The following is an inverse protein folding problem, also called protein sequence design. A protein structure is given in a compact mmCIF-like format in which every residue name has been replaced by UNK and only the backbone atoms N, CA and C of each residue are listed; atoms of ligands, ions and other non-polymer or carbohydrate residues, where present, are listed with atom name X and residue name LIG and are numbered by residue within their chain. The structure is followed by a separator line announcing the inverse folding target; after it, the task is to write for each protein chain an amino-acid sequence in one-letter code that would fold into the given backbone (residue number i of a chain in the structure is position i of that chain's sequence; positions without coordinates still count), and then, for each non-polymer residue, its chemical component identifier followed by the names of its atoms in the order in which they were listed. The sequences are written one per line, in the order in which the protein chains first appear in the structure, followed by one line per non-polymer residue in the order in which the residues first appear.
data_IF_224457304010
#
_entry.id   IF_224457304010
#
_cell.length_a   1.000
_cell.length_b   1.000
_cell.length_c   1.000
_cell.angle_alpha   90.00
_cell.angle_beta   90.00
_cell.angle_gamma   90.00
#
_symmetry.space_group_name_H-M   'P 1'
#
loop_
_entity.id
_entity.type
_entity.pdbx_description
1 polymer ?
#
# COMPACT_ATOMS: atom_id res chain seq x y z
N UNK A 1 16.04 32.36 -22.98
CA UNK A 1 15.14 34.00 -24.01
C UNK A 1 15.91 35.26 -23.37
N UNK A 2 15.85 36.05 -24.54
CA UNK A 2 16.27 37.77 -24.31
C UNK A 2 14.96 38.47 -24.72
N UNK A 3 15.24 39.49 -24.15
CA UNK A 3 14.03 40.66 -24.44
C UNK A 3 14.92 42.33 -24.84
N UNK A 4 14.51 42.35 -25.98
CA UNK A 4 15.22 43.60 -27.22
C UNK A 4 14.03 44.82 -27.21
N UNK A 5 14.33 46.26 -27.08
CA UNK A 5 13.63 46.87 -27.20
C UNK A 5 13.77 47.50 -29.13
N UNK A 6 12.69 47.65 -29.88
CA UNK A 6 13.49 48.33 -31.15
C UNK A 6 12.42 49.57 -31.28
N UNK A 7 12.75 50.53 -31.92
CA UNK A 7 12.67 51.92 -32.01
C UNK A 7 13.20 53.11 -31.42
N UNK A 8 12.86 54.31 -31.88
CA UNK A 8 13.51 55.32 -31.01
C UNK A 8 13.48 55.55 -29.80
N UNK A 9 14.14 55.95 -28.84
CA UNK A 9 14.27 55.69 -27.77
C UNK A 9 14.02 57.41 -26.72
N UNK A 10 13.24 58.27 -27.72
CA UNK A 10 13.01 59.29 -27.76
C UNK A 10 11.38 60.13 -27.05
N UNK A 11 11.23 59.76 -25.91
CA UNK A 11 9.87 59.89 -25.45
C UNK A 11 9.95 61.02 -24.62
N UNK A 12 10.19 62.34 -24.77
CA UNK A 12 10.37 63.49 -23.63
C UNK A 12 9.58 63.54 -22.33
N UNK A 13 10.67 62.98 -21.41
CA UNK A 13 9.73 63.27 -19.96
C UNK A 13 8.91 61.78 -19.86
N UNK A 14 9.24 61.03 -20.35
CA UNK A 14 8.68 59.72 -20.07
C UNK A 14 9.80 59.10 -18.95
N UNK A 15 9.56 57.94 -18.13
CA UNK A 15 10.59 57.34 -17.43
C UNK A 15 9.70 55.73 -17.79
N UNK A 16 11.34 54.91 -18.28
CA UNK A 16 11.06 53.67 -18.33
C UNK A 16 10.52 52.86 -17.34
N UNK A 17 9.52 51.67 -17.64
CA UNK A 17 9.21 50.86 -16.66
C UNK A 17 9.72 49.40 -16.66
N UNK A 18 9.92 48.72 -16.32
CA UNK A 18 10.07 47.61 -15.91
C UNK A 18 8.92 46.56 -16.58
N UNK A 19 9.21 45.70 -17.83
CA UNK A 19 8.41 45.09 -18.03
C UNK A 19 8.93 43.54 -18.56
N UNK A 20 8.76 42.41 -17.52
CA UNK A 20 9.04 40.90 -17.50
C UNK A 20 8.06 40.38 -18.51
N UNK A 21 8.33 39.37 -18.75
CA UNK A 21 8.00 38.43 -19.40
C UNK A 21 8.25 36.73 -19.19
N UNK A 22 7.35 35.70 -19.08
CA UNK A 22 7.26 34.62 -19.33
C UNK A 22 6.87 33.80 -19.92
N UNK A 23 7.55 32.72 -20.20
CA UNK A 23 6.79 31.79 -21.38
C UNK A 23 6.69 30.29 -20.66
N UNK A 24 5.36 29.72 -21.32
CA UNK A 24 5.11 28.23 -20.87
C UNK A 24 4.81 27.37 -21.59
N UNK A 25 5.28 26.08 -21.74
CA UNK A 25 4.96 25.29 -23.13
C UNK A 25 3.70 25.00 -22.62
N UNK A 26 3.09 24.52 -23.87
CA UNK A 26 1.23 23.93 -23.62
C UNK A 26 1.12 22.51 -24.83
N UNK A 27 0.42 21.42 -24.01
CA UNK A 27 0.23 20.50 -24.58
C UNK A 27 -1.26 20.51 -25.61
N UNK A 28 -1.42 20.31 -26.82
CA UNK A 28 -2.87 20.13 -27.09
C UNK A 28 -3.18 18.68 -27.50
N UNK A 29 -4.33 18.29 -27.00
CA UNK A 29 -4.29 16.78 -27.57
C UNK A 29 -5.97 16.74 -28.10
N UNK A 30 -5.86 16.68 -29.71
CA UNK A 30 -6.79 16.01 -30.31
C UNK A 30 -7.81 17.89 -30.55
N UNK A 31 -9.04 17.26 -30.95
CA UNK A 31 -9.96 18.47 -31.69
C UNK A 31 -10.81 18.54 -30.55
N UNK A 32 -11.02 18.18 -28.97
CA UNK A 32 -11.44 18.19 -27.98
C UNK A 32 -10.51 18.76 -26.53
N UNK A 33 -10.27 20.06 -26.04
CA UNK A 33 -9.85 21.15 -25.84
C UNK A 33 -8.88 20.60 -24.45
N UNK A 34 -8.25 19.82 -24.36
CA UNK A 34 -7.26 19.41 -22.81
C UNK A 34 -6.14 20.03 -23.40
N UNK A 35 -6.20 21.43 -23.04
CA UNK A 35 -4.68 22.14 -22.88
C UNK A 35 -4.41 21.89 -21.36
N UNK A 36 -2.87 21.15 -21.88
CA UNK A 36 -2.21 21.36 -20.27
C UNK A 36 -0.96 22.16 -20.86
N UNK A 37 -0.97 22.89 -19.57
CA UNK A 37 -0.07 24.08 -19.40
C UNK A 37 0.81 24.25 -18.61
N UNK A 38 2.22 23.57 -19.07
CA UNK A 38 3.98 23.75 -17.92
C UNK A 38 3.66 25.10 -17.14
N UNK A 39 4.64 24.50 -16.28
CA UNK A 39 5.22 25.61 -15.44
C UNK A 39 6.07 26.86 -16.25
N UNK A 40 6.06 27.93 -15.77
CA UNK A 40 6.88 29.49 -16.52
C UNK A 40 7.95 29.07 -16.82
N UNK A 41 8.49 29.74 -17.79
CA UNK A 41 10.27 29.69 -17.83
C UNK A 41 10.50 30.79 -16.38
N UNK A 42 12.02 30.88 -16.38
CA UNK A 42 12.57 32.12 -15.77
C UNK A 42 12.02 33.52 -16.10
N UNK A 43 11.81 34.59 -15.95
CA UNK A 43 11.43 35.93 -16.14
C UNK A 43 12.51 36.90 -16.58
N UNK A 44 11.99 37.09 -17.79
CA UNK A 44 13.02 37.78 -18.97
C UNK A 44 12.67 39.57 -18.35
N UNK A 45 13.55 40.29 -18.07
CA UNK A 45 12.96 42.14 -17.85
C UNK A 45 13.62 42.47 -18.69
N UNK A 46 12.80 43.69 -19.45
CA UNK A 46 13.41 44.64 -20.16
C UNK A 46 12.83 45.94 -19.45
N UNK A 47 13.63 47.12 -19.35
CA UNK A 47 12.92 48.81 -19.57
C UNK A 47 12.23 49.24 -20.83
N UNK A 48 11.11 49.55 -20.65
CA UNK A 48 10.10 49.81 -21.52
C UNK A 48 9.73 51.10 -21.62
N UNK A 49 9.53 51.53 -22.56
CA UNK A 49 8.69 53.24 -23.07
C UNK A 49 7.62 52.65 -23.60
N UNK A 50 6.35 53.61 -22.67
CA UNK A 50 4.90 53.53 -23.79
C UNK A 50 5.22 53.53 -25.79
N UNK A 51 4.21 52.48 -26.65
CA UNK A 51 4.60 52.55 -27.72
C UNK A 51 5.56 51.90 -28.05
N UNK A 52 6.79 51.59 -27.79
CA UNK A 52 8.03 50.72 -27.90
C UNK A 52 7.77 49.16 -28.37
N UNK A 53 7.62 48.53 -29.33
CA UNK A 53 7.74 47.26 -30.07
C UNK A 53 8.97 46.41 -28.72
N UNK A 54 8.72 45.34 -28.16
CA UNK A 54 9.52 44.46 -27.50
C UNK A 54 9.91 43.45 -28.54
N UNK A 55 10.42 43.29 -28.88
CA UNK A 55 11.51 41.43 -29.44
C UNK A 55 11.91 40.65 -28.28
N UNK A 56 10.98 39.26 -27.78
CA UNK A 56 11.44 38.69 -27.42
C UNK A 56 12.06 37.50 -28.53
N UNK A 57 13.61 36.95 -27.71
CA UNK A 57 14.29 35.92 -29.04
C UNK A 57 14.97 34.97 -27.64
N UNK A 58 15.18 33.97 -28.48
CA UNK A 58 15.99 32.46 -27.72
C UNK A 58 15.28 32.14 -26.96
N UNK A 59 13.65 32.42 -27.32
CA UNK A 59 12.66 31.37 -26.57
C UNK A 59 13.11 29.91 -27.25
N UNK A 60 13.06 29.21 -26.32
CA UNK A 60 13.66 27.66 -25.92
C UNK A 60 12.48 27.05 -26.89
N UNK A 61 13.16 26.20 -27.24
CA UNK A 61 12.51 25.18 -28.12
C UNK A 61 12.86 23.96 -26.74
N UNK A 62 11.15 23.05 -27.06
CA UNK A 62 11.44 21.81 -26.03
C UNK A 62 12.73 21.02 -26.58
N UNK A 63 13.08 20.28 -25.83
CA UNK A 63 13.74 19.01 -25.98
C UNK A 63 13.54 17.70 -26.04
N UNK A 64 13.43 16.58 -27.21
CA UNK A 64 12.52 15.62 -26.81
C UNK A 64 11.26 15.25 -27.04
N UNK A 65 10.74 14.13 -27.15
CA UNK A 65 9.24 14.41 -26.90
C UNK A 65 8.52 14.54 -25.87
N UNK A 66 8.18 15.89 -26.02
CA UNK A 66 8.27 16.64 -24.91
C UNK A 66 6.47 16.90 -24.80
N UNK A 67 6.09 16.30 -26.04
CA UNK A 67 4.47 16.27 -26.36
C UNK A 67 4.11 18.05 -26.05
N UNK A 68 4.49 19.15 -25.94
CA UNK A 68 4.58 20.19 -26.27
C UNK A 68 4.33 20.70 -28.00
N UNK A 69 3.04 21.37 -27.96
CA UNK A 69 2.79 21.72 -29.12
C UNK A 69 2.67 23.40 -29.75
N UNK A 70 2.35 23.95 -28.45
CA UNK A 70 2.26 25.41 -28.56
C UNK A 70 3.28 26.25 -27.23
N UNK A 71 3.63 27.31 -27.90
CA UNK A 71 4.06 28.55 -26.35
C UNK A 71 3.27 29.73 -26.18
N UNK A 72 2.54 29.89 -24.72
CA UNK A 72 2.16 31.02 -24.77
C UNK A 72 3.37 31.91 -23.98
N UNK A 73 2.83 33.32 -24.31
CA UNK A 73 3.71 34.21 -24.17
C UNK A 73 3.01 35.03 -22.72
N UNK A 74 3.52 35.40 -21.91
CA UNK A 74 2.91 36.07 -21.22
C UNK A 74 3.70 37.15 -20.69
N UNK A 75 2.97 38.79 -20.26
CA UNK A 75 3.73 39.91 -20.11
C UNK A 75 3.05 40.24 -18.28
N UNK A 76 3.81 40.70 -17.80
CA UNK A 76 3.62 41.23 -16.12
C UNK A 76 2.81 42.22 -16.22
N UNK A 77 1.99 42.37 -15.93
CA UNK A 77 0.97 44.21 -15.24
C UNK A 77 1.17 44.68 -13.91
N UNK A 78 1.37 45.42 -13.54
CA UNK A 78 1.36 46.02 -12.15
C UNK A 78 -0.09 46.91 -12.11
N UNK A 79 -0.86 46.01 -11.05
CA UNK A 79 -2.36 46.16 -10.84
C UNK A 79 -2.37 46.79 -9.30
N UNK A 80 -3.46 47.40 -9.15
CA UNK A 80 -3.50 48.14 -7.58
C UNK A 80 -3.69 47.49 -6.60
N UNK A 81 -3.44 45.48 -6.88
CA UNK A 81 -3.34 45.05 -5.92
C UNK A 81 -2.35 44.21 -5.52
N UNK A 82 -1.63 44.23 -6.69
CA UNK A 82 -0.53 43.83 -7.48
C UNK A 82 0.21 43.35 -8.65
N UNK A 83 0.76 42.57 -8.90
CA UNK A 83 1.17 42.38 -10.38
C UNK A 83 0.87 41.28 -10.81
N UNK A 84 0.42 40.82 -11.66
CA UNK A 84 0.22 39.61 -12.97
C UNK A 84 0.67 39.32 -13.87
N UNK A 85 1.15 38.20 -14.06
CA UNK A 85 1.27 38.11 -15.81
C UNK A 85 0.10 37.29 -16.05
N UNK A 86 -0.18 38.34 -17.42
CA UNK A 86 -1.27 38.44 -18.66
C UNK A 86 -1.21 37.70 -19.64
N UNK A 87 -1.77 36.84 -20.20
CA UNK A 87 -2.02 35.99 -21.01
C UNK A 87 -1.44 37.44 -22.41
N UNK A 88 -0.85 37.04 -23.30
CA UNK A 88 -0.72 38.26 -24.41
C UNK A 88 -0.50 37.35 -25.48
N UNK A 89 -0.13 36.25 -26.21
CA UNK A 89 -0.03 35.54 -27.36
C UNK A 89 0.01 33.78 -27.52
N UNK A 90 -0.53 33.25 -27.85
CA UNK A 90 -0.15 32.00 -28.19
C UNK A 90 0.70 31.77 -29.67
N UNK A 91 1.85 30.76 -29.50
CA UNK A 91 3.15 30.57 -30.87
C UNK A 91 3.41 29.43 -31.04
N UNK A 92 3.47 28.90 -32.32
CA UNK A 92 4.17 27.80 -32.17
C UNK A 92 5.13 26.73 -31.49
N UNK A 93 5.23 25.94 -31.18
CA UNK A 93 6.13 25.56 -30.21
C UNK A 93 7.78 25.70 -31.09
N UNK A 94 8.16 25.86 -32.28
CA UNK A 94 9.38 25.61 -32.89
C UNK A 94 9.46 27.05 -32.73
N UNK A 95 8.76 28.30 -33.06
CA UNK A 95 9.02 30.15 -33.23
C UNK A 95 9.83 30.52 -31.68
N UNK A 96 10.92 30.95 -32.58
CA UNK A 96 12.20 31.39 -31.19
C UNK A 96 12.25 32.21 -31.00
N UNK A 97 11.51 33.40 -31.81
CA UNK A 97 11.14 35.02 -31.54
C UNK A 97 9.55 35.29 -31.58
N UNK A 98 9.48 36.39 -30.78
CA UNK A 98 8.04 36.83 -30.83
C UNK A 98 8.14 38.12 -30.69
N UNK A 99 7.38 38.89 -31.33
CA UNK A 99 6.97 40.47 -30.81
C UNK A 99 5.87 41.06 -30.34
N UNK A 100 6.02 41.70 -29.64
CA UNK A 100 5.04 42.48 -28.49
C UNK A 100 4.54 43.55 -29.39
N UNK A 101 3.59 43.67 -29.98
CA UNK A 101 2.78 44.86 -30.29
C UNK A 101 1.99 45.96 -29.49
N UNK A 102 1.83 44.85 -28.57
CA UNK A 102 0.21 44.84 -27.95
C UNK A 102 -0.04 46.03 -26.76
N UNK A 103 -0.37 46.95 -26.61
CA UNK A 103 -0.80 48.11 -25.75
C UNK A 103 -1.47 47.40 -24.64
N UNK A 104 -0.92 48.19 -23.15
CA UNK A 104 -1.91 47.11 -21.87
C UNK A 104 -3.17 47.77 -21.95
N UNK A 105 -3.89 48.15 -22.64
CA UNK A 105 -5.34 48.14 -22.84
C UNK A 105 -5.79 47.06 -23.27
N UNK A 106 -5.08 46.92 -24.04
CA UNK A 106 -5.49 46.06 -25.70
C UNK A 106 -5.10 44.42 -25.22
N UNK A 107 -4.43 44.03 -24.21
CA UNK A 107 -4.06 42.64 -23.62
C UNK A 107 -5.41 41.39 -23.96
N UNK A 108 -5.30 40.50 -24.47
CA UNK A 108 -6.01 39.82 -24.73
C UNK A 108 -7.14 39.04 -23.14
N UNK A 109 -6.86 39.07 -22.32
CA UNK A 109 -6.77 38.44 -20.89
C UNK A 109 -6.78 37.50 -20.53
N UNK A 110 -7.04 37.01 -19.54
CA UNK A 110 -6.27 35.46 -18.67
C UNK A 110 -4.76 35.61 -18.05
N UNK A 111 -4.68 35.43 -16.65
CA UNK A 111 -4.00 35.27 -15.67
C UNK A 111 -3.28 33.91 -15.99
N UNK A 112 -1.47 33.92 -15.93
CA UNK A 112 -0.66 32.89 -15.91
C UNK A 112 -1.18 32.53 -14.70
N UNK A 113 -2.06 30.28 -14.81
CA UNK A 113 -2.81 29.85 -13.52
C UNK A 113 -1.47 28.88 -13.06
N UNK A 114 -0.35 28.94 -13.95
CA UNK A 114 0.49 27.92 -13.56
C UNK A 114 1.95 28.53 -12.92
N UNK A 115 1.74 29.74 -12.77
CA UNK A 115 2.78 30.84 -12.10
C UNK A 115 3.96 29.99 -10.76
N UNK A 116 2.85 29.07 -10.09
CA UNK A 116 3.43 28.60 -8.95
C UNK A 116 3.49 27.17 -9.16
N UNK A 117 3.78 26.54 -10.60
CA UNK A 117 3.69 25.11 -10.65
C UNK A 117 5.66 25.16 -10.98
N UNK A 118 6.00 24.74 -10.02
CA UNK A 118 7.60 24.12 -9.75
C UNK A 118 8.36 22.89 -10.18
N UNK A 119 8.87 21.98 -10.58
CA UNK A 119 8.92 20.65 -10.71
C UNK A 119 9.42 20.27 -9.75
N UNK A 120 9.28 18.71 -9.19
CA UNK A 120 9.60 17.94 -8.11
C UNK A 120 10.90 18.63 -7.80
N UNK A 121 11.67 17.98 -6.99
CA UNK A 121 13.08 18.06 -5.86
C UNK A 121 13.33 16.78 -7.32
N UNK A 122 14.86 16.95 -7.36
CA UNK A 122 15.88 15.89 -8.47
C UNK A 122 15.94 14.71 -7.45
N UNK A 123 15.93 14.97 -6.03
CA UNK A 123 15.91 13.90 -4.96
C UNK A 123 14.54 13.25 -4.64
N UNK A 124 13.63 13.67 -5.44
CA UNK A 124 12.35 12.85 -4.73
C UNK A 124 12.26 11.63 -4.88
N UNK A 125 12.15 10.91 -3.83
CA UNK A 125 11.54 9.01 -3.49
C UNK A 125 10.20 9.34 -3.02
N UNK A 126 10.19 8.09 -3.12
CA UNK A 126 8.83 7.15 -2.26
C UNK A 126 7.64 8.09 -2.90
N UNK A 127 7.37 7.98 -4.39
CA UNK A 127 6.19 8.77 -4.59
C UNK A 127 5.31 7.77 -4.86
N UNK A 128 3.89 8.02 -4.20
CA UNK A 128 2.46 7.26 -4.09
C UNK A 128 1.87 8.24 -4.60
N UNK A 129 0.64 7.51 -5.07
CA UNK A 129 -0.62 7.81 -6.16
C UNK A 129 -1.66 8.43 -4.65
N UNK A 130 -2.14 9.89 -4.57
CA UNK A 130 -3.50 9.70 -3.74
C UNK A 130 -4.62 9.80 -4.20
N UNK A 131 -5.97 10.04 -3.40
CA UNK A 131 -6.91 10.41 -3.65
C UNK A 131 -6.95 11.99 -5.01
N UNK A 132 -7.87 12.07 -5.67
CA UNK A 132 -8.01 13.04 -6.53
C UNK A 132 -7.03 13.63 -7.60
N UNK A 133 -6.11 12.14 -7.64
CA UNK A 133 -5.27 12.84 -8.58
C UNK A 133 -3.92 13.42 -8.19
N UNK A 134 -4.00 13.39 -7.06
CA UNK A 134 -2.42 13.93 -6.18
C UNK A 134 -1.33 13.30 -6.03
N UNK A 135 -0.10 13.44 -6.32
CA UNK A 135 0.91 13.12 -5.90
C UNK A 135 2.08 12.82 -4.82
N UNK A 136 2.42 12.61 -4.32
CA UNK A 136 3.29 12.59 -2.74
C UNK A 136 4.30 11.99 -2.95
N UNK A 137 5.59 12.36 -2.26
CA UNK A 137 7.11 11.76 -2.21
C UNK A 137 7.96 12.35 -1.18
N UNK A 138 8.64 12.51 -0.83
CA UNK A 138 9.89 13.18 0.05
C UNK A 138 11.11 13.62 -0.32
N UNK A 139 11.43 14.22 -0.30
CA UNK A 139 13.01 14.92 -0.37
C UNK A 139 13.86 15.65 1.17
N UNK A 140 14.50 14.71 1.65
CA UNK A 140 14.65 14.20 3.16
C UNK A 140 13.92 14.34 3.97
N UNK A 141 13.88 15.29 5.02
CA UNK A 141 12.33 15.47 6.42
C UNK A 141 10.82 16.44 5.44
N UNK A 142 11.11 16.54 3.75
CA UNK A 142 10.23 17.68 3.51
C UNK A 142 9.30 16.55 2.54
N UNK A 143 7.86 16.72 2.74
CA UNK A 143 6.93 15.49 2.65
C UNK A 143 5.98 16.45 0.94
N UNK A 144 6.22 16.41 -0.19
CA UNK A 144 6.32 17.09 -1.16
C UNK A 144 4.90 16.56 -1.94
N UNK A 145 3.69 17.28 -2.40
CA UNK A 145 2.61 17.20 -3.03
C UNK A 145 2.45 17.55 -4.22
N UNK A 146 1.88 17.30 -5.33
CA UNK A 146 1.61 17.71 -6.77
C UNK A 146 0.35 18.59 -6.28
N UNK A 147 0.09 19.13 -7.61
CA UNK A 147 -1.11 20.19 -8.31
C UNK A 147 -2.09 18.60 -8.49
N UNK A 148 -3.39 18.16 -7.63
CA UNK A 148 -4.06 17.61 -8.61
C UNK A 148 -4.57 17.47 -9.91
N UNK A 149 -4.28 16.20 -10.61
CA UNK A 149 -4.42 15.97 -12.25
C UNK A 149 -2.79 16.21 -12.80
N UNK A 150 -1.77 17.40 -12.43
CA UNK A 150 -0.81 17.83 -12.87
C UNK A 150 0.57 17.59 -11.66
N UNK A 151 1.11 16.10 -12.26
CA UNK A 151 1.93 15.29 -12.03
C UNK A 151 3.28 15.73 -12.01
N UNK A 152 3.57 16.92 -13.14
CA UNK A 152 4.83 17.35 -13.38
C UNK A 152 4.95 18.88 -12.22
N UNK A 153 3.72 19.04 -11.46
CA UNK A 153 3.51 20.36 -10.55
C UNK A 153 3.73 20.23 -9.82
N UNK A 154 4.79 20.55 -8.81
CA UNK A 154 4.88 20.75 -7.07
C UNK A 154 5.47 21.84 -6.67
N UNK A 155 3.91 22.58 -5.89
CA UNK A 155 4.47 23.91 -5.48
C UNK A 155 4.61 24.39 -4.18
N UNK A 156 5.73 24.99 -4.33
CA UNK A 156 6.23 24.50 -2.79
C UNK A 156 5.38 25.49 -1.44
N UNK A 157 4.40 25.92 -1.80
CA UNK A 157 3.63 25.99 -1.06
C UNK A 157 2.81 24.49 -0.35
N UNK A 158 2.90 23.85 -1.14
CA UNK A 158 2.27 22.19 -0.58
C UNK A 158 3.19 21.71 -0.21
N UNK A 159 4.69 21.81 0.39
CA UNK A 159 5.64 21.32 1.17
C UNK A 159 5.27 20.92 2.54
N UNK A 160 5.47 20.21 3.65
CA UNK A 160 5.06 20.37 4.97
C UNK A 160 6.82 18.96 5.28
N UNK A 161 7.35 19.97 6.77
CA UNK A 161 8.31 19.21 6.77
C UNK A 161 7.75 18.38 8.00
N UNK A 162 8.83 17.35 8.70
CA UNK A 162 8.53 16.39 9.69
C UNK A 162 9.84 16.21 10.33
N UNK A 163 9.44 15.74 11.57
CA UNK A 163 10.87 15.90 12.43
C UNK A 163 11.76 14.87 12.42
N UNK A 164 11.31 13.68 11.76
CA UNK A 164 12.47 12.22 11.92
C UNK A 164 12.38 12.16 10.51
N UNK A 165 13.14 10.96 9.90
CA UNK A 165 13.09 11.01 8.64
C UNK A 165 12.71 10.04 8.24
N UNK A 166 11.69 10.09 6.89
CA UNK A 166 10.89 9.44 6.08
C UNK A 166 11.19 8.24 5.88
N UNK A 167 10.72 7.41 5.78
CA UNK A 167 11.27 5.78 5.56
C UNK A 167 10.45 5.53 4.57
N UNK A 168 8.78 5.55 4.35
CA UNK A 168 7.95 5.28 3.27
C UNK A 168 6.63 6.35 3.44
N UNK A 169 6.26 6.29 2.09
CA UNK A 169 4.40 7.10 2.14
C UNK A 169 4.04 6.05 1.70
N UNK A 170 2.93 6.20 2.08
CA UNK A 170 1.31 5.68 2.03
C UNK A 170 -0.21 5.84 2.03
N UNK A 171 -0.86 5.91 0.74
CA UNK A 171 -2.03 6.23 0.73
C UNK A 171 -3.19 5.86 1.83
N UNK A 172 -4.01 6.58 2.77
CA UNK A 172 -4.61 6.29 3.77
C UNK A 172 -5.90 7.50 3.19
N UNK A 173 -7.01 6.92 2.97
CA UNK A 173 -7.99 7.67 2.75
C UNK A 173 -7.58 8.76 1.78
N UNK A 174 -7.98 10.06 2.29
CA UNK A 174 -7.78 11.19 1.43
C UNK A 174 -6.57 11.71 1.45
N UNK A 175 -5.48 10.99 2.31
CA UNK A 175 -4.26 11.48 2.77
C UNK A 175 -2.96 10.31 2.46
N UNK A 176 -2.17 10.95 3.28
CA UNK A 176 -1.09 9.82 3.52
C UNK A 176 -0.52 9.64 4.35
N UNK A 177 -0.19 8.67 4.92
CA UNK A 177 0.96 8.17 6.29
C UNK A 177 1.97 8.51 5.96
N UNK A 178 2.98 8.42 6.32
CA UNK A 178 4.63 8.91 6.60
C UNK A 178 4.94 7.94 7.46
N UNK A 179 5.37 7.26 7.27
CA UNK A 179 6.09 6.70 8.40
C UNK A 179 8.02 6.46 8.28
N UNK A 180 8.31 6.94 9.54
CA UNK A 180 9.57 7.27 10.04
C UNK A 180 10.55 6.62 10.46
N UNK A 181 11.33 7.00 11.01
CA UNK A 181 12.34 6.76 11.59
C UNK A 181 12.39 7.38 13.17
N UNK A 182 11.26 7.66 13.40
CA UNK A 182 10.62 8.16 14.87
C UNK A 182 8.99 7.88 14.52
N UNK A 183 8.48 8.71 15.31
CA UNK A 183 7.14 8.64 15.15
C UNK A 183 6.16 8.86 13.59
N UNK A 184 5.25 8.13 13.59
CA UNK A 184 4.81 8.40 12.47
C UNK A 184 3.41 9.67 12.19
N UNK A 185 3.18 10.33 10.84
CA UNK A 185 2.49 10.69 10.93
C UNK A 185 1.71 10.69 9.69
N UNK A 186 0.14 11.46 9.99
CA UNK A 186 -0.71 11.08 8.86
C UNK A 186 -1.04 12.81 8.45
N UNK A 187 -1.12 12.98 7.60
CA UNK A 187 -1.21 13.96 6.57
C UNK A 187 -2.39 14.23 5.57
N UNK A 188 -3.60 14.62 6.14
CA UNK A 188 -4.84 14.81 5.54
C UNK A 188 -5.72 16.53 5.00
N UNK A 189 -6.59 16.64 4.33
CA UNK A 189 -7.37 17.38 4.10
C UNK A 189 -8.37 17.49 3.00
N UNK A 190 -8.63 18.19 2.30
CA UNK A 190 -9.77 18.16 1.30
C UNK A 190 -8.74 18.56 -0.11
N UNK A 191 -7.77 19.37 0.17
CA UNK A 191 -6.49 19.64 -1.10
C UNK A 191 -5.65 19.68 -0.32
N UNK A 192 -4.34 19.73 -1.62
CA UNK A 192 -2.95 20.09 -0.75
C UNK A 192 -2.69 20.96 -0.11
N UNK A 193 -3.36 22.26 -0.67
CA UNK A 193 -3.06 23.32 -0.13
C UNK A 193 -3.43 23.55 0.95
N UNK A 194 -4.51 22.81 1.36
CA UNK A 194 -4.94 22.68 2.98
C UNK A 194 -5.05 21.33 3.65
N UNK A 195 -4.37 20.61 3.40
CA UNK A 195 -3.75 19.86 4.09
C UNK A 195 -3.01 19.77 5.51
N UNK A 196 -3.52 19.15 6.53
CA UNK A 196 -3.18 19.07 7.91
C UNK A 196 -2.12 18.18 7.96
N UNK A 197 -1.28 18.49 8.86
CA UNK A 197 -0.29 17.48 9.79
C UNK A 197 -0.40 17.00 10.90
N UNK A 198 -0.44 15.53 11.03
CA UNK A 198 -0.65 15.50 12.18
C UNK A 198 0.44 14.18 13.24
N UNK A 199 0.59 14.55 13.67
CA UNK A 199 1.99 13.16 14.39
C UNK A 199 0.77 12.25 15.48
N UNK A 200 1.52 10.82 15.12
CA UNK A 200 0.40 9.86 16.10
C UNK A 200 1.53 9.65 17.31
N UNK A 201 0.95 9.88 18.11
CA UNK A 201 1.44 9.56 19.75
C UNK A 201 1.70 7.95 19.90
N UNK A 202 2.17 7.43 18.77
CA UNK A 202 2.85 5.49 19.10
C UNK A 202 4.59 5.52 18.77
N UNK A 203 5.11 5.46 20.19
CA UNK A 203 6.93 5.34 19.80
C UNK A 203 7.43 4.33 19.16
N UNK A 204 6.55 3.60 18.10
CA UNK A 204 7.25 2.31 17.17
C UNK A 204 7.40 3.31 15.33
N UNK A 205 9.22 3.88 15.61
CA UNK A 205 9.61 3.78 14.26
C UNK A 205 9.38 2.82 12.84
N UNK A 206 9.28 3.24 11.72
CA UNK A 206 9.33 2.00 10.99
C UNK A 206 10.96 1.34 10.36
N UNK A 207 11.18 0.33 10.81
CA UNK A 207 12.29 -0.16 10.68
C UNK A 207 12.51 -1.10 9.27
N UNK A 208 11.48 -1.21 8.78
CA UNK A 208 11.22 -2.20 7.03
C UNK A 208 10.77 -1.08 6.21
N UNK A 209 11.36 -0.40 5.19
CA UNK A 209 10.35 0.05 3.62
C UNK A 209 9.72 -0.86 3.08
N UNK A 210 10.32 -2.04 2.95
CA UNK A 210 9.39 -3.13 1.85
C UNK A 210 8.26 -3.75 2.87
N UNK A 211 8.18 -3.48 4.35
CA UNK A 211 6.63 -3.81 5.04
C UNK A 211 5.85 -2.73 4.94
N UNK A 212 5.91 -1.84 4.31
CA UNK A 212 4.47 -0.62 4.22
C UNK A 212 4.18 -1.13 3.36
N UNK A 213 2.49 -1.22 3.72
CA UNK A 213 1.41 -1.75 2.68
C UNK A 213 0.38 -0.85 2.62
N UNK A 214 -0.79 -0.59 2.03
CA UNK A 214 -1.89 -0.10 2.49
C UNK A 214 -2.90 -0.89 2.18
N UNK A 215 -4.33 -0.89 2.95
CA UNK A 215 -5.55 -1.86 2.12
C UNK A 215 -6.59 -0.27 1.70
N UNK A 216 -6.01 0.59 1.59
CA UNK A 216 -6.96 1.83 1.54
C UNK A 216 -7.43 2.29 2.83
N UNK A 217 -7.88 1.55 3.89
CA UNK A 217 -8.16 2.42 5.25
C UNK A 217 -7.16 2.12 6.27
N UNK A 218 -5.94 1.23 6.04
CA UNK A 218 -4.99 0.97 7.37
C UNK A 218 -4.08 0.94 6.58
N UNK A 219 -2.81 1.22 6.90
CA UNK A 219 -1.17 1.42 6.56
C UNK A 219 -0.91 0.56 7.75
N UNK A 220 0.05 -0.69 7.08
CA UNK A 220 0.38 -1.34 8.40
C UNK A 220 2.01 -1.23 7.82
N UNK A 221 2.82 -1.42 8.72
CA UNK A 221 4.48 -1.66 9.15
C UNK A 221 5.21 -2.35 10.02
N UNK A 222 6.21 -2.81 9.76
CA UNK A 222 6.86 -3.54 10.89
C UNK A 222 8.00 -2.53 11.83
N UNK A 223 7.44 -2.57 12.57
CA UNK A 223 8.31 -1.69 14.10
C UNK A 223 9.17 -2.70 14.97
N UNK A 224 9.60 -2.19 15.93
CA UNK A 224 10.79 -2.75 16.33
C UNK A 224 10.14 -3.95 17.90
N UNK A 225 8.46 -3.45 17.88
CA UNK A 225 7.78 -3.90 19.46
C UNK A 225 6.88 -5.04 18.48
N UNK A 226 6.87 -4.92 17.04
CA UNK A 226 5.41 -5.46 16.57
C UNK A 226 4.89 -5.06 15.05
N UNK A 227 4.18 -5.41 14.47
CA UNK A 227 3.30 -4.83 13.27
C UNK A 227 2.60 -3.72 13.65
N UNK A 228 2.84 -2.36 13.14
CA UNK A 228 1.65 -1.40 13.46
C UNK A 228 1.03 -1.06 12.06
N UNK A 229 -0.53 -0.94 12.87
CA UNK A 229 -1.42 -0.67 11.87
C UNK A 229 -1.61 1.46 12.30
N UNK A 230 -1.56 1.62 11.14
CA UNK A 230 -2.21 3.12 11.27
C UNK A 230 -3.71 3.14 10.53
N UNK A 231 -4.62 4.13 11.13
CA UNK A 231 -5.81 4.46 10.72
C UNK A 231 -6.30 5.78 10.89
N UNK A 232 -7.11 6.63 10.06
CA UNK A 232 -7.48 7.60 10.76
C UNK A 232 -7.78 8.41 12.25
N UNK A 233 -8.41 7.21 12.57
CA UNK A 233 -8.49 7.10 14.09
C UNK A 233 -7.42 6.96 15.17
N UNK A 234 -6.16 7.06 14.61
CA UNK A 234 -5.10 6.53 15.47
C UNK A 234 -4.28 5.23 14.99
N UNK A 235 -3.17 5.25 16.03
CA UNK A 235 -2.31 3.78 15.55
C UNK A 235 -2.02 2.40 16.63
N UNK A 236 -2.16 1.59 16.43
CA UNK A 236 -1.91 0.85 17.39
C UNK A 236 -0.94 -0.31 16.76
N UNK A 237 -0.08 -1.32 18.03
CA UNK A 237 0.20 -1.98 17.41
C UNK A 237 -0.65 -3.91 17.09
N UNK A 238 -0.56 -4.05 15.91
CA UNK A 238 -1.21 -5.58 15.79
C UNK A 238 -1.64 -6.63 16.55
N UNK A 239 0.05 -6.83 16.47
CA UNK A 239 0.92 -8.07 16.85
C UNK A 239 1.09 -7.87 18.35
N UNK A 240 0.63 -7.27 19.20
CA UNK A 240 0.66 -6.92 21.08
C UNK A 240 0.15 -8.28 21.42
N UNK A 241 -0.52 -8.36 21.36
CA UNK A 241 -1.77 -9.88 21.86
C UNK A 241 -1.11 -11.14 21.41
N UNK A 242 -0.38 -11.36 20.51
CA UNK A 242 -0.10 -12.80 19.82
C UNK A 242 1.19 -12.88 20.16
N UNK A 243 2.22 -12.45 20.00
CA UNK A 243 3.98 -12.15 20.07
C UNK A 243 4.65 -11.31 20.85
N UNK A 244 5.41 -11.97 21.90
CA UNK A 244 5.80 -10.97 22.61
C UNK A 244 6.79 -10.61 21.97
N UNK A 245 7.49 -8.97 21.96
CA UNK A 245 9.28 -8.78 21.95
C UNK A 245 9.71 -9.65 21.64
N UNK A 246 10.45 -10.17 22.28
CA UNK A 246 12.14 -11.30 21.83
C UNK A 246 11.20 -12.29 20.78
N UNK A 247 10.03 -12.52 20.89
CA UNK A 247 9.51 -13.60 19.53
C UNK A 247 9.58 -12.49 18.17
N UNK A 248 9.10 -11.43 18.41
CA UNK A 248 8.83 -10.41 17.43
C UNK A 248 10.26 -10.56 16.87
N UNK A 249 11.48 -9.82 17.70
CA UNK A 249 12.64 -9.23 17.37
C UNK A 249 13.55 -10.73 17.11
N UNK A 250 13.15 -11.60 17.07
CA UNK A 250 13.84 -13.11 17.27
C UNK A 250 13.24 -13.31 15.22
N UNK A 251 12.49 -12.75 15.23
CA UNK A 251 11.91 -12.38 13.38
C UNK A 251 13.07 -11.64 12.40
N UNK A 252 13.13 -10.95 12.99
CA UNK A 252 14.28 -9.61 12.36
C UNK A 252 13.14 -8.71 11.65
N UNK A 253 12.73 -8.12 12.22
CA UNK A 253 11.76 -7.18 11.23
C UNK A 253 12.09 -6.15 10.67
N UNK A 254 13.20 -5.78 10.65
CA UNK A 254 14.14 -4.91 9.42
C UNK A 254 14.64 -5.27 8.40
N UNK A 255 13.92 -6.56 8.00
CA UNK A 255 13.79 -7.76 6.87
C UNK A 255 12.83 -8.02 6.49
N UNK A 256 12.04 -7.83 7.11
CA UNK A 256 10.48 -7.83 6.59
C UNK A 256 9.99 -7.55 5.65
N UNK A 257 9.41 -7.86 4.99
CA UNK A 257 8.27 -7.60 3.56
C UNK A 257 6.67 -7.67 3.77
N UNK A 258 5.93 -6.97 3.72
CA UNK A 258 4.84 -7.24 3.98
C UNK A 258 3.96 -6.92 2.13
N UNK A 259 2.65 -7.97 2.23
CA UNK A 259 2.14 -7.77 1.32
C UNK A 259 0.51 -7.30 1.58
N UNK A 260 -0.80 -6.97 0.95
CA UNK A 260 -2.21 -7.41 1.41
C UNK A 260 -2.85 -8.17 0.40
N UNK A 261 -3.31 -9.20 0.20
CA UNK A 261 -4.29 -10.25 -0.19
C UNK A 261 -5.22 -10.32 0.56
N UNK A 262 -6.32 -10.46 -0.13
CA UNK A 262 -7.91 -11.26 0.48
C UNK A 262 -8.23 -10.90 1.60
N UNK A 263 -8.01 -8.86 1.81
CA UNK A 263 -8.27 -8.51 2.97
C UNK A 263 -7.26 -8.92 4.44
N UNK A 264 -6.00 -9.98 3.80
CA UNK A 264 -5.01 -9.97 5.05
C UNK A 264 -3.84 -9.77 4.37
N UNK A 265 -3.21 -9.14 5.98
CA UNK A 265 -1.51 -8.96 5.65
C UNK A 265 -1.47 -10.40 5.62
N UNK A 266 0.43 -10.43 4.53
CA UNK A 266 1.23 -11.10 4.51
C UNK A 266 2.23 -10.83 4.65
N UNK A 267 3.05 -10.81 5.87
CA UNK A 267 4.49 -10.72 6.50
C UNK A 267 5.26 -11.79 6.02
N UNK A 268 6.52 -11.48 5.18
CA UNK A 268 7.26 -12.48 4.97
C UNK A 268 8.55 -12.31 5.63
N UNK A 269 9.20 -13.03 5.93
CA UNK A 269 10.41 -12.84 7.38
C UNK A 269 11.52 -13.63 6.59
N UNK A 270 13.04 -13.16 6.96
CA UNK A 270 13.96 -13.14 6.85
C UNK A 270 14.88 -13.41 8.10
N UNK A 271 15.05 -14.53 9.42
CA UNK A 271 15.86 -13.99 10.09
C UNK A 271 17.18 -15.32 9.94
N UNK A 272 17.85 -15.25 8.86
CA UNK A 272 19.22 -15.64 8.93
C UNK A 272 18.92 -17.49 9.32
N UNK A 273 18.12 -18.00 10.04
CA UNK A 273 18.05 -19.23 10.41
C UNK A 273 16.79 -19.77 9.20
N UNK A 274 15.69 -19.37 9.87
CA UNK A 274 14.53 -19.87 8.30
C UNK A 274 13.89 -18.62 8.21
N UNK A 275 13.11 -18.95 6.66
CA UNK A 275 12.64 -18.19 6.21
C UNK A 275 10.92 -18.66 6.35
N UNK A 276 9.82 -17.67 5.63
CA UNK A 276 8.72 -18.04 6.06
C UNK A 276 7.89 -16.43 5.59
N UNK A 277 6.43 -17.28 6.31
CA UNK A 277 5.13 -16.01 6.30
C UNK A 277 4.47 -16.13 7.12
N UNK A 278 4.22 -15.00 7.80
CA UNK A 278 2.76 -14.89 8.92
C UNK A 278 1.66 -13.91 7.96
N UNK A 279 0.30 -15.10 8.17
CA UNK A 279 -0.72 -14.37 7.60
C UNK A 279 -1.77 -13.97 8.65
N UNK A 280 -2.25 -12.57 8.97
CA UNK A 280 -2.85 -11.90 9.83
C UNK A 280 -4.08 -11.08 9.30
N UNK A 281 -5.47 -11.60 10.25
CA UNK A 281 -6.19 -10.87 10.04
C UNK A 281 -6.00 -9.42 10.66
N UNK A 282 -5.97 -7.94 9.89
CA UNK A 282 -5.88 -6.98 10.64
C UNK A 282 -6.77 -6.27 11.15
N UNK A 283 -8.11 -7.32 11.15
CA UNK A 283 -9.27 -6.62 11.43
C UNK A 283 -10.04 -7.37 13.25
N UNK A 284 -9.56 -8.80 13.21
CA UNK A 284 -9.77 -9.33 13.76
C UNK A 284 -8.56 -9.96 14.61
N UNK A 285 -7.51 -8.81 15.57
CA UNK A 285 -6.50 -9.52 16.09
C UNK A 285 -6.74 -10.51 16.72
N UNK A 286 -8.36 -11.64 17.07
CA UNK A 286 -8.83 -12.31 18.11
C UNK A 286 -8.17 -13.69 17.19
N UNK A 287 -7.94 -13.82 15.67
CA UNK A 287 -8.27 -14.66 14.71
C UNK A 287 -6.61 -15.25 14.64
N UNK A 288 -5.63 -14.77 15.45
CA UNK A 288 -4.40 -15.46 15.80
C UNK A 288 -3.81 -15.24 14.74
N UNK A 289 -2.43 -15.48 14.56
CA UNK A 289 -1.44 -16.09 13.65
C UNK A 289 -1.25 -17.46 12.92
N UNK A 290 -1.37 -17.08 11.43
CA UNK A 290 -0.83 -18.43 10.32
C UNK A 290 0.22 -18.24 9.88
N UNK A 291 1.41 -19.43 10.11
CA UNK A 291 2.55 -19.16 9.47
C UNK A 291 2.55 -20.20 8.59
N UNK A 292 3.24 -20.04 7.73
CA UNK A 292 3.84 -20.87 6.17
C UNK A 292 5.26 -20.30 6.45
N UNK A 293 5.50 -21.81 5.39
CA UNK A 293 7.07 -21.68 5.00
C UNK A 293 7.08 -21.20 3.65
N UNK A 294 6.40 -20.71 2.95
CA UNK A 294 6.26 -20.27 1.89
C UNK A 294 7.10 -18.35 2.63
N UNK A 295 7.93 -18.15 1.10
CA UNK A 295 8.75 -17.09 1.66
C UNK A 295 9.06 -16.68 0.37
N UNK A 296 9.19 -15.38 -0.43
CA UNK A 296 9.57 -14.42 -1.33
C UNK A 296 10.80 -13.44 -1.31
N UNK A 297 11.37 -13.02 -1.76
CA UNK A 297 11.94 -11.72 -1.88
C UNK A 297 11.45 -10.66 -2.90
N UNK A 298 10.55 -11.27 -3.27
CA UNK A 298 9.49 -10.28 -4.69
C UNK A 298 8.40 -10.58 -4.76
N UNK A 299 7.34 -9.55 -4.51
CA UNK A 299 6.02 -9.62 -4.47
C UNK A 299 5.51 -8.58 -5.42
N UNK A 300 4.28 -8.83 -5.88
CA UNK A 300 3.49 -8.07 -6.97
C UNK A 300 2.30 -8.30 -6.97
N UNK A 301 1.46 -7.27 -6.22
CA UNK A 301 0.26 -7.40 -6.38
C UNK A 301 -0.89 -6.82 -7.67
N UNK A 302 -1.43 -7.50 -8.55
CA UNK A 302 -1.50 -6.35 -9.63
C UNK A 302 -3.19 -6.57 -9.33
N UNK A 303 -3.75 -5.26 -9.40
CA UNK A 303 -4.39 -4.28 -8.61
C UNK A 303 -5.95 -4.75 -9.50
N UNK A 304 -5.82 -5.28 -11.02
CA UNK A 304 -6.91 -5.04 -11.85
C UNK A 304 -7.77 -6.25 -11.90
N UNK A 305 -7.13 -7.59 -11.04
CA UNK A 305 -7.60 -8.97 -10.91
C UNK A 305 -7.09 -9.09 -9.64
N UNK A 306 -6.97 -8.11 -8.49
CA UNK A 306 -6.60 -8.58 -7.19
C UNK A 306 -5.73 -9.92 -6.72
N UNK A 307 -4.58 -10.37 -8.19
CA UNK A 307 -4.01 -11.23 -7.70
C UNK A 307 -2.83 -11.20 -7.05
N UNK A 308 -2.41 -11.52 -6.40
CA UNK A 308 -0.76 -11.70 -5.75
C UNK A 308 0.07 -13.05 -6.18
N UNK A 309 0.97 -12.04 -6.71
CA UNK A 309 1.94 -12.44 -7.48
C UNK A 309 3.86 -12.71 -6.71
N UNK A 310 4.25 -13.69 -6.24
CA UNK A 310 5.53 -13.91 -5.79
C UNK A 310 6.71 -14.82 -6.67
N UNK A 311 7.86 -14.61 -6.27
CA UNK A 311 8.82 -15.00 -6.71
C UNK A 311 9.02 -16.03 -5.87
N UNK A 312 8.98 -17.57 -6.71
CA UNK A 312 9.56 -18.84 -5.91
C UNK A 312 10.81 -19.15 -6.77
N UNK A 313 11.63 -20.14 -6.93
CA UNK A 313 12.58 -21.03 -7.57
C UNK A 313 12.89 -20.29 -9.05
N UNK A 314 12.59 -19.06 -8.70
CA UNK A 314 13.13 -18.13 -10.09
C UNK A 314 11.96 -17.99 -10.83
N UNK A 315 11.06 -18.28 -10.77
CA UNK A 315 9.60 -17.92 -11.44
C UNK A 315 8.67 -17.36 -10.80
N UNK A 316 7.90 -16.27 -11.60
CA UNK A 316 6.54 -15.94 -11.25
C UNK A 316 5.42 -16.71 -10.84
N UNK A 317 5.26 -16.50 -9.48
CA UNK A 317 3.85 -17.79 -9.25
C UNK A 317 3.07 -17.25 -8.78
N UNK A 318 1.48 -17.28 -8.88
CA UNK A 318 0.33 -16.44 -8.22
C UNK A 318 0.36 -17.55 -7.03
N UNK A 319 0.41 -16.57 -6.07
CA UNK A 319 -0.27 -17.19 -4.62
C UNK A 319 -1.48 -18.04 -4.22
N UNK A 320 -1.17 -18.78 -3.74
CA UNK A 320 -2.04 -19.53 -3.43
C UNK A 320 -3.08 -20.30 -4.92
N UNK A 321 -2.89 -20.46 -5.81
CA UNK A 321 -3.83 -20.42 -6.98
C UNK A 321 -3.31 -22.28 -7.11
N UNK A 322 -2.35 -22.97 -6.85
CA UNK A 322 -2.29 -24.31 -7.43
C UNK A 322 -2.89 -25.38 -7.10
N UNK A 323 -3.32 -26.07 -8.28
CA UNK A 323 -3.68 -27.30 -8.46
C UNK A 323 -4.15 -28.11 -6.82
N UNK A 324 -3.00 -28.29 -6.11
CA UNK A 324 -3.30 -29.00 -4.56
C UNK A 324 -3.51 -28.14 -3.45
N UNK A 325 -3.86 -28.92 -2.70
CA UNK A 325 -4.39 -28.50 -1.07
C UNK A 325 -3.27 -28.02 -0.14
N UNK A 326 -2.45 -27.32 0.46
CA UNK A 326 -1.94 -26.78 1.38
C UNK A 326 -2.28 -27.57 2.55
N UNK A 327 -1.19 -28.08 3.40
CA UNK A 327 -1.47 -29.24 4.48
C UNK A 327 -1.06 -28.16 5.70
N UNK A 328 -1.86 -28.63 6.81
CA UNK A 328 -1.86 -27.29 7.87
C UNK A 328 -1.57 -28.33 9.02
N UNK A 329 -0.64 -27.63 9.99
CA UNK A 329 -0.59 -27.88 11.88
C UNK A 329 -0.87 -26.78 12.31
N UNK A 330 -2.30 -26.79 12.81
CA UNK A 330 -2.60 -26.01 13.60
C UNK A 330 -3.28 -27.16 15.30
N UNK A 331 -2.91 -26.12 16.19
CA UNK A 331 -2.44 -26.03 17.63
C UNK A 331 -3.82 -25.48 18.70
N UNK A 332 -4.59 -26.06 19.28
CA UNK A 332 -5.32 -25.09 20.00
C UNK A 332 -4.39 -24.27 20.98
N UNK A 333 -5.47 -23.44 21.97
CA UNK A 333 -4.58 -23.00 23.20
C UNK A 333 -5.15 -24.18 24.44
N UNK A 334 -4.05 -23.63 25.49
CA UNK A 334 -3.97 -24.97 26.44
C UNK A 334 -5.73 -24.18 27.10
N UNK A 335 -6.14 -25.60 27.32
CA UNK A 335 -7.50 -25.38 28.46
C UNK A 335 -7.35 -25.65 29.55
N UNK A 336 -7.45 -25.05 30.83
CA UNK A 336 -6.80 -25.25 31.84
C UNK A 336 -8.04 -25.49 32.97
N UNK A 337 -8.41 -26.33 33.13
CA UNK A 337 -9.49 -26.32 34.74
C UNK A 337 -9.08 -26.25 35.85
N UNK A 338 -9.95 -25.95 36.53
CA UNK A 338 -9.52 -25.77 38.33
C UNK A 338 -9.42 -26.69 39.21
N UNK A 339 -10.09 -27.59 38.55
CA UNK A 339 -10.22 -29.23 38.85
C UNK A 339 -9.59 -30.19 37.79
N UNK A 340 -8.90 -31.34 38.27
CA UNK A 340 -8.66 -32.12 37.28
C UNK A 340 -9.91 -32.92 36.40
N UNK A 341 -10.27 -32.65 35.21
CA UNK A 341 -11.24 -33.26 34.50
C UNK A 341 -10.22 -34.50 33.71
N UNK A 342 -11.32 -35.45 33.73
CA UNK A 342 -10.94 -36.52 33.00
C UNK A 342 -11.69 -36.67 31.24
N UNK A 343 -11.48 -36.90 29.80
CA UNK A 343 -11.95 -36.36 28.71
C UNK A 343 -11.76 -37.96 28.51
N UNK A 344 -12.85 -38.19 27.58
CA UNK A 344 -13.20 -39.49 26.94
C UNK A 344 -13.71 -39.62 25.77
N UNK A 345 -13.87 -38.06 25.19
CA UNK A 345 -14.55 -37.92 23.73
C UNK A 345 -14.12 -37.29 23.45
N UNK A 346 -13.88 -37.02 21.69
CA UNK A 346 -13.56 -36.10 20.76
C UNK A 346 -14.88 -36.14 19.74
N UNK A 347 -14.85 -35.16 19.11
CA UNK A 347 -16.03 -34.97 17.22
C UNK A 347 -15.30 -34.08 16.88
N UNK A 348 -14.89 -34.10 15.58
CA UNK A 348 -14.27 -33.02 14.68
C UNK A 348 -15.66 -33.02 13.29
N UNK A 349 -15.97 -32.01 13.43
CA UNK A 349 -16.51 -31.15 12.38
C UNK A 349 -16.16 -30.62 11.26
N UNK A 350 -16.03 -31.41 9.54
CA UNK A 350 -15.19 -30.81 8.54
C UNK A 350 -15.99 -29.94 7.60
N UNK A 351 -15.81 -29.32 7.12
CA UNK A 351 -16.44 -28.27 5.94
C UNK A 351 -16.24 -29.35 4.63
N UNK A 352 -17.54 -30.26 4.47
CA UNK A 352 -17.54 -30.76 2.82
C UNK A 352 -18.60 -29.47 2.14
N UNK A 353 -18.19 -29.13 1.31
CA UNK A 353 -19.61 -28.48 0.26
C UNK A 353 -19.51 -29.36 -0.66
N UNK A 354 -21.02 -30.14 -0.93
CA UNK A 354 -20.84 -30.90 -1.69
C UNK A 354 -20.83 -30.44 -3.60
N UNK A 355 -20.86 -28.95 -3.32
CA UNK A 355 -20.44 -28.59 -4.31
C UNK A 355 -18.98 -27.80 -4.59
N UNK A 356 -18.47 -28.49 -3.75
CA UNK A 356 -16.46 -28.57 -3.80
C UNK A 356 -15.92 -28.56 -5.72
N UNK A 357 -15.54 -27.74 -6.40
CA UNK A 357 -14.68 -27.49 -7.89
C UNK A 357 -14.00 -28.80 -7.96
N UNK A 358 -13.52 -29.63 -7.33
CA UNK A 358 -12.83 -30.72 -7.08
C UNK A 358 -14.10 -31.92 -7.56
N UNK A 359 -15.19 -31.86 -7.72
CA UNK A 359 -16.04 -32.68 -8.21
C UNK A 359 -16.34 -32.57 -9.63
N UNK A 360 -15.50 -31.74 -10.18
CA UNK A 360 -15.98 -31.33 -12.11
C UNK A 360 -15.62 -32.91 -12.70
N UNK A 361 -16.44 -33.14 -13.49
CA UNK A 361 -16.99 -34.29 -14.01
C UNK A 361 -15.82 -34.08 -15.53
N UNK A 362 -14.56 -34.65 -15.39
CA UNK A 362 -14.13 -34.46 -16.77
C UNK A 362 -14.40 -36.25 -17.75
N UNK A 363 -15.76 -35.46 -18.29
CA UNK A 363 -15.66 -36.75 -19.26
C UNK A 363 -16.44 -37.99 -18.98
N UNK A 364 -17.14 -38.05 -17.16
CA UNK A 364 -17.44 -39.61 -16.94
C UNK A 364 -16.79 -40.56 -16.62
N UNK A 365 -15.44 -40.25 -16.43
CA UNK A 365 -15.00 -40.97 -15.32
C UNK A 365 -14.50 -39.81 -13.96
N UNK A 366 -14.81 -41.11 -13.03
CA UNK A 366 -14.35 -40.30 -11.55
C UNK A 366 -12.69 -39.55 -11.74
N UNK A 367 -12.25 -38.61 -11.49
CA UNK A 367 -11.49 -38.15 -11.02
C UNK A 367 -10.52 -38.74 -9.73
N UNK A 368 -9.58 -39.62 -9.58
CA UNK A 368 -9.42 -40.00 -8.53
C UNK A 368 -9.38 -39.44 -7.76
N UNK A 369 -10.63 -38.68 -5.98
CA UNK A 369 -10.63 -37.84 -5.83
C UNK A 369 -9.59 -37.44 -4.44
N UNK A 370 -8.46 -36.92 -4.72
CA UNK A 370 -7.66 -36.64 -3.46
C UNK A 370 -8.43 -36.46 -2.54
N UNK A 371 -8.48 -37.45 -1.48
CA UNK A 371 -8.95 -37.51 0.08
C UNK A 371 -8.48 -36.66 0.88
N UNK A 372 -9.55 -35.28 0.89
CA UNK A 372 -9.15 -34.70 2.20
C UNK A 372 -9.31 -35.07 3.46
N UNK A 373 -8.05 -34.98 4.55
CA UNK A 373 -7.87 -35.91 5.73
C UNK A 373 -7.92 -34.71 7.16
N UNK A 374 -7.80 -34.71 7.98
CA UNK A 374 -7.30 -34.19 9.29
C UNK A 374 -7.05 -35.31 10.28
N UNK A 375 -5.86 -35.03 10.60
CA UNK A 375 -5.47 -36.18 11.69
C UNK A 375 -5.59 -35.23 12.98
N UNK A 376 -5.67 -35.81 13.96
CA UNK A 376 -5.88 -35.15 15.73
C UNK A 376 -5.07 -35.78 16.57
N UNK A 377 -4.27 -35.39 17.59
CA UNK A 377 -3.50 -35.37 18.76
C UNK A 377 -4.20 -34.77 19.78
N UNK A 378 -4.21 -35.35 20.95
CA UNK A 378 -4.81 -34.74 22.03
C UNK A 378 -3.43 -34.63 22.99
N UNK A 379 -3.43 -33.49 23.93
CA UNK A 379 -2.54 -33.77 24.82
C UNK A 379 -3.37 -33.60 26.28
N UNK A 380 -2.85 -33.92 27.13
CA UNK A 380 -3.16 -33.90 28.92
C UNK A 380 -2.20 -33.74 29.51
N UNK A 381 -1.73 -32.92 30.58
CA UNK A 381 -1.22 -31.71 31.10
C UNK A 381 0.45 -31.72 30.11
N UNK A 382 0.33 -31.36 29.21
CA UNK A 382 1.01 -31.70 28.10
C UNK A 382 2.16 -32.22 27.23
N UNK A 383 1.28 -33.50 27.49
CA UNK A 383 1.77 -34.87 27.48
C UNK A 383 0.82 -35.68 26.72
N UNK A 384 1.06 -35.83 25.03
CA UNK A 384 0.39 -36.31 24.31
C UNK A 384 -0.28 -37.91 24.51
N UNK A 385 -1.65 -38.00 24.40
CA UNK A 385 -2.15 -39.43 24.86
C UNK A 385 -1.64 -40.51 24.26
N UNK A 386 -1.76 -41.42 25.03
CA UNK A 386 -0.99 -42.97 24.19
C UNK A 386 -2.01 -43.91 23.82
N UNK A 387 -2.08 -45.05 23.24
CA UNK A 387 -2.74 -45.68 23.00
C UNK A 387 -2.53 -46.96 24.07
N UNK A 388 -3.42 -48.08 23.97
CA UNK A 388 -3.09 -49.37 25.44
C UNK A 388 -1.27 -50.23 24.66
N UNK A 389 -0.85 -50.01 23.24
CA UNK A 389 0.48 -50.28 22.80
C UNK A 389 1.74 -49.25 22.95
N UNK A 390 1.21 -47.87 23.82
CA UNK A 390 2.13 -46.80 24.07
C UNK A 390 2.11 -46.10 22.72
N UNK A 391 1.86 -46.56 21.36
CA UNK A 391 2.25 -45.37 20.45
C UNK A 391 1.17 -44.45 21.00
N UNK A 392 2.25 -43.27 20.48
CA UNK A 392 0.84 -41.74 19.91
C UNK A 392 -0.39 -42.29 19.51
N UNK A 393 -1.43 -41.63 20.53
CA UNK A 393 -2.70 -40.90 19.97
C UNK A 393 -2.82 -40.40 18.98
N UNK A 394 -3.57 -40.85 17.41
CA UNK A 394 -3.39 -40.25 16.41
C UNK A 394 -4.79 -40.51 16.02
N UNK A 395 -6.06 -39.64 15.54
CA UNK A 395 -7.25 -39.99 15.21
C UNK A 395 -7.59 -39.66 13.55
N UNK A 396 -7.53 -39.59 12.93
CA UNK A 396 -7.77 -39.60 11.25
C UNK A 396 -9.10 -39.77 10.83
N UNK A 397 -9.57 -38.66 10.55
CA UNK A 397 -10.83 -37.86 10.16
C UNK A 397 -10.86 -38.01 8.37
N UNK A 398 -11.82 -38.36 7.63
CA UNK A 398 -12.22 -38.74 5.79
C UNK A 398 -13.30 -37.05 6.23
N UNK A 399 -13.21 -36.49 5.03
CA UNK A 399 -14.04 -35.79 4.70
C UNK A 399 -15.06 -37.08 3.95
N UNK A 400 -16.41 -36.83 3.33
CA UNK A 400 -17.21 -37.51 2.57
C UNK A 400 -16.21 -38.00 1.84
N UNK A 401 -16.27 -39.49 1.58
CA UNK A 401 -16.49 -40.42 0.25
C UNK A 401 -16.33 -41.54 1.22
N UNK A 402 -15.85 -42.90 0.11
CA UNK A 402 -15.51 -44.44 0.55
C UNK A 402 -14.67 -44.27 1.67
N UNK A 403 -15.44 -45.40 2.92
CA UNK A 403 -14.47 -45.32 4.21
C UNK A 403 -13.76 -46.54 4.36
N UNK A 404 -12.34 -46.34 4.14
CA UNK A 404 -11.70 -47.49 5.00
C UNK A 404 -11.81 -47.91 6.51
N UNK A 405 -11.84 -48.64 6.83
CA UNK A 405 -12.34 -48.74 8.53
C UNK A 405 -11.40 -48.16 9.25
N UNK A 406 -10.34 -47.94 8.79
CA UNK A 406 -9.01 -46.97 9.97
C UNK A 406 -9.66 -45.50 10.26
N UNK A 407 -10.43 -45.02 9.29
CA UNK A 407 -10.58 -43.55 9.36
C UNK A 407 -11.96 -43.32 9.93
N UNK A 408 -12.41 -42.21 10.41
CA UNK A 408 -13.62 -41.56 11.37
C UNK A 408 -14.02 -41.00 10.12
N UNK A 409 -15.66 -40.42 10.42
CA UNK A 409 -16.31 -39.59 9.28
C UNK A 409 -16.41 -37.97 9.74
N UNK A 410 -16.28 -36.79 9.39
CA UNK A 410 -16.99 -35.55 10.26
C UNK A 410 -18.45 -35.89 10.67
N UNK A 411 -18.29 -35.65 12.09
CA UNK A 411 -19.11 -35.28 12.49
C UNK A 411 -19.64 -36.82 13.97
N UNK A 412 -18.79 -37.47 13.68
CA UNK A 412 -18.35 -38.86 14.56
C UNK A 412 -18.23 -38.85 15.49
N UNK A 413 -18.95 -38.86 16.64
CA UNK A 413 -17.89 -39.26 17.96
C UNK A 413 -17.08 -40.47 17.89
N UNK A 414 -16.16 -39.91 18.55
CA UNK A 414 -14.97 -41.04 18.58
C UNK A 414 -14.26 -41.31 20.27
N UNK A 415 -14.00 -41.91 21.02
CA UNK A 415 -13.61 -42.32 22.15
C UNK A 415 -11.77 -41.97 22.34
N UNK A 416 -11.68 -41.03 23.50
CA UNK A 416 -10.37 -40.93 23.39
C UNK A 416 -9.78 -41.80 24.46
N UNK A 417 -8.25 -42.39 24.24
CA UNK A 417 -7.79 -43.20 24.96
C UNK A 417 -8.02 -42.88 26.76
N UNK A 418 -7.63 -43.63 27.50
CA UNK A 418 -7.65 -43.79 28.53
C UNK A 418 -6.73 -42.85 28.97
N UNK A 419 -6.59 -41.50 29.94
CA UNK A 419 -5.39 -40.94 30.53
C UNK A 419 -6.10 -40.91 32.15
N UNK A 420 -7.17 -40.87 32.50
CA UNK A 420 -7.08 -40.35 33.95
C UNK A 420 -7.96 -38.75 34.23
N UNK A 421 -7.84 -38.51 35.08
CA UNK A 421 -7.93 -36.43 35.32
C UNK A 421 -6.15 -35.54 34.95
N UNK A 422 -6.85 -34.93 34.37
CA UNK A 422 -5.79 -33.63 33.83
C UNK A 422 -6.27 -32.62 34.33
N UNK A 423 -5.20 -31.33 34.50
CA UNK A 423 -5.80 -30.09 34.78
C UNK A 423 -6.16 -29.52 33.36
N UNK A 424 -4.82 -29.77 32.47
CA UNK A 424 -4.57 -28.97 30.98
C UNK A 424 -5.28 -30.02 30.21
N UNK A 425 -6.15 -29.25 28.98
CA UNK A 425 -5.99 -30.34 27.93
C UNK A 425 -5.46 -29.49 26.28
N UNK A 426 -4.88 -29.98 25.62
CA UNK A 426 -4.84 -29.36 23.96
C UNK A 426 -5.27 -30.35 23.02
N UNK A 427 -4.96 -29.89 21.75
CA UNK A 427 -5.08 -30.47 20.62
C UNK A 427 -4.64 -30.10 19.36
N UNK A 428 -4.06 -30.86 18.57
CA UNK A 428 -2.94 -30.43 17.49
C UNK A 428 -3.78 -31.29 15.98
N UNK A 429 -4.16 -30.56 14.61
CA UNK A 429 -4.73 -30.65 13.94
C UNK A 429 -3.98 -30.59 13.16
N UNK A 430 -3.59 -31.65 12.12
CA UNK A 430 -2.69 -31.85 11.11
C UNK A 430 -3.79 -32.75 9.97
N UNK A 431 -3.46 -31.67 8.59
CA UNK A 431 -4.07 -32.39 7.16
C UNK A 431 -4.48 -31.15 6.63
N UNK A 432 -5.34 -31.34 5.31
CA UNK A 432 -5.56 -30.85 4.36
C UNK A 432 -7.23 -30.15 4.33
N UNK A 433 -8.06 -31.16 5.07
CA UNK A 433 -9.52 -30.62 5.06
C UNK A 433 -9.63 -29.58 5.89
N UNK A 434 -10.68 -28.96 5.62
CA UNK A 434 -11.17 -27.96 6.17
C UNK A 434 -12.15 -28.30 7.48
N UNK A 435 -11.64 -27.55 8.54
CA UNK A 435 -11.87 -28.13 9.93
C UNK A 435 -13.12 -26.51 10.35
N UNK A 436 -14.26 -27.35 10.83
CA UNK A 436 -15.55 -26.09 11.09
C UNK A 436 -15.54 -26.20 12.74
N UNK A 437 -15.63 -27.13 13.51
CA UNK A 437 -15.14 -27.59 14.64
C UNK A 437 -14.50 -28.80 15.56
N UNK A 438 -14.04 -28.32 16.61
CA UNK A 438 -13.33 -29.86 17.75
C UNK A 438 -13.96 -29.46 18.71
N UNK A 439 -14.45 -30.49 19.36
CA UNK A 439 -15.14 -30.86 20.57
C UNK A 439 -14.59 -31.83 21.32
N UNK A 440 -14.12 -31.22 22.79
CA UNK A 440 -13.69 -32.64 23.41
C UNK A 440 -14.18 -32.73 24.71
N UNK A 441 -14.86 -33.66 24.74
CA UNK A 441 -15.96 -33.92 26.66
C UNK A 441 -16.01 -35.30 27.38
N UNK A 442 -15.77 -34.74 28.46
CA UNK A 442 -15.89 -35.76 29.59
C UNK A 442 -16.56 -37.70 28.84
N UNK A 443 -17.45 -37.24 28.18
CA UNK A 443 -18.58 -38.33 28.19
C UNK A 443 -18.62 -38.07 26.47
N UNK A 444 -19.36 -39.48 25.73
CA UNK A 444 -20.11 -39.33 24.48
C UNK A 444 -20.96 -38.87 24.27
N UNK A 445 -22.14 -38.79 25.46
CA UNK A 445 -23.40 -37.85 25.62
C UNK A 445 -23.55 -36.77 25.67
N UNK A 446 -21.74 -35.84 25.82
CA UNK A 446 -21.82 -34.72 26.15
C UNK A 446 -21.11 -34.15 24.45
N UNK A 447 -21.13 -34.88 23.33
CA UNK A 447 -21.24 -34.16 22.06
C UNK A 447 -22.10 -35.24 21.12
N UNK A 448 -23.34 -35.46 21.78
CA UNK A 448 -24.25 -35.71 20.85
C UNK A 448 -25.18 -34.39 20.33
#
# INVERSE_FOLDING_TARGET
MTATVTGETTFPGATPTARPYVVTYVCKSGSTIYTQEGAQSPSVMIDWLPGQPVTLSDIPVPQGDSGGTHKRVYRYQKGSGGGVFNFLAEVDVNDTTFVDTVTDDNLPGGVLETADFTPPPDDLQGIVTLAGGVMAGFSGRDIWFSEPHHPFAWPLGYRMTVDYDPVALAPLGNGVVVVTTGYPYVISGTSPAVYGKQRLNIDQSCVSKESVVSDGGTVIYAAPDGLVGVTLGGAKVLTEKLLNTPQWRAMKPEKMRCEVHDSFVIVFYDNDEKQGSIVIDPKNSRAGLTFSDEYTHISYRDLVDDTLYIESDGALQKWREGDSLVSYRWRSKRFVFGKPVSMSAIKIETLQDENDPIFERNGGNPVTEEKRTVSVKVFADGNILKMPNGSDFELTYHGAGDMDSSHSRSGAVNRLPAYGAAHTWEFELNGDAEVRSVAIAPSVTGLR
#
